data_IF_227543578069
#
_entry.id   IF_227543578069
#
_cell.length_a   1.000
_cell.length_b   1.000
_cell.length_c   1.000
_cell.angle_alpha   90.00
_cell.angle_beta   90.00
_cell.angle_gamma   90.00
#
_symmetry.space_group_name_H-M   'P 1'
#
loop_
_entity.id
_entity.type
_entity.pdbx_description
1 polymer ?
#
# COMPACT_ATOMS: atom_id res chain seq x y z
N UNK A 1 1.12 16.55 -14.54
CA UNK A 1 -0.47 16.80 -13.60
C UNK A 1 -0.55 15.60 -12.83
N UNK A 2 -1.90 14.93 -14.22
CA UNK A 2 -1.84 13.55 -13.66
C UNK A 2 -1.29 12.36 -12.25
N UNK A 3 -0.58 12.31 -11.93
CA UNK A 3 -0.11 11.62 -10.87
C UNK A 3 0.65 11.93 -9.71
N UNK A 4 0.46 13.42 -9.44
CA UNK A 4 1.06 14.19 -8.65
C UNK A 4 0.31 15.06 -7.99
N UNK A 5 0.91 16.21 -7.36
CA UNK A 5 -0.01 17.29 -6.56
C UNK A 5 0.59 18.16 -6.06
N UNK A 6 0.44 19.49 -5.31
CA UNK A 6 1.23 20.36 -4.61
C UNK A 6 0.57 20.42 -3.00
N UNK A 7 1.31 20.40 -2.12
CA UNK A 7 1.43 20.08 -1.05
C UNK A 7 1.99 18.83 0.03
N UNK A 8 0.90 18.86 1.28
CA UNK A 8 1.45 17.49 2.12
C UNK A 8 0.13 16.43 1.62
N UNK A 9 1.23 15.46 1.49
CA UNK A 9 0.15 14.34 1.55
C UNK A 9 -0.65 13.92 0.10
N UNK A 10 0.53 14.56 -1.50
CA UNK A 10 0.12 14.38 -2.67
C UNK A 10 0.12 12.29 -3.11
N UNK A 11 0.55 11.98 -2.37
CA UNK A 11 0.72 10.51 -2.59
C UNK A 11 -0.52 9.72 -2.23
N UNK A 12 -1.72 10.47 -0.98
CA UNK A 12 -2.55 10.11 -0.84
C UNK A 12 -3.63 10.65 -1.49
N UNK A 13 -3.81 11.70 -2.54
CA UNK A 13 -4.92 12.28 -3.10
C UNK A 13 -4.81 13.58 -2.83
N UNK A 14 -4.02 14.54 -1.75
CA UNK A 14 -4.10 16.01 -1.74
C UNK A 14 -3.56 16.65 -2.73
N UNK A 15 -4.33 17.95 -2.74
CA UNK A 15 -3.68 18.72 -3.71
C UNK A 15 -3.70 18.20 -5.16
N UNK A 16 -4.02 17.12 -5.39
CA UNK A 16 -4.90 16.47 -6.70
C UNK A 16 -5.13 17.80 -7.88
N UNK A 17 -4.55 18.07 -9.09
CA UNK A 17 -4.18 18.94 -10.05
C UNK A 17 -5.37 18.23 -11.15
N UNK A 18 -6.03 19.11 -11.90
CA UNK A 18 -6.99 18.62 -12.79
C UNK A 18 -6.81 19.88 -13.96
N UNK A 19 -6.38 19.07 -15.31
CA UNK A 19 -6.61 19.60 -16.82
C UNK A 19 -7.51 18.74 -17.73
N UNK A 20 -8.54 19.37 -18.10
CA UNK A 20 -9.04 18.47 -19.16
C UNK A 20 -8.51 18.41 -20.24
N UNK A 21 -7.60 18.97 -20.97
CA UNK A 21 -6.88 18.92 -22.17
C UNK A 21 -5.70 17.58 -21.93
N UNK A 22 -5.52 17.37 -20.46
CA UNK A 22 -5.04 16.72 -20.42
C UNK A 22 -5.40 15.15 -19.65
N UNK A 23 -6.11 14.68 -19.76
CA UNK A 23 -7.24 14.32 -18.77
C UNK A 23 -7.51 13.01 -19.53
N UNK A 24 -7.74 11.39 -18.79
CA UNK A 24 -8.15 10.46 -19.61
C UNK A 24 -9.85 11.04 -20.27
N UNK A 25 -9.81 10.08 -21.19
CA UNK A 25 -11.82 10.25 -21.80
C UNK A 25 -12.70 10.52 -20.60
N UNK A 26 -13.77 11.22 -21.21
CA UNK A 26 -14.80 11.64 -20.35
C UNK A 26 -15.44 10.15 -19.53
N UNK A 27 -15.98 8.93 -20.50
CA UNK A 27 -16.53 7.60 -20.45
C UNK A 27 -15.66 6.65 -20.17
N UNK A 28 -14.27 6.51 -19.84
CA UNK A 28 -12.93 5.60 -19.73
C UNK A 28 -13.58 4.48 -18.68
N UNK A 29 -13.15 3.68 -19.15
CA UNK A 29 -13.00 1.79 -18.37
C UNK A 29 -11.68 2.56 -17.95
N UNK A 30 -11.22 0.68 -17.31
CA UNK A 30 -9.82 0.85 -17.07
C UNK A 30 -9.14 0.73 -17.89
N UNK A 31 -9.88 -0.50 -19.03
CA UNK A 31 -8.58 -0.47 -20.11
C UNK A 31 -8.49 0.92 -20.76
N UNK A 32 -9.43 1.63 -20.69
CA UNK A 32 -9.15 2.89 -21.58
C UNK A 32 -8.31 3.77 -21.12
N UNK A 33 -8.36 3.81 -19.37
CA UNK A 33 -7.29 4.33 -18.87
C UNK A 33 -5.66 4.30 -18.89
N UNK A 34 -5.94 2.88 -18.99
CA UNK A 34 -4.40 1.93 -18.97
C UNK A 34 -3.71 2.67 -20.88
N UNK A 35 -4.89 2.27 -21.61
CA UNK A 35 -4.64 2.53 -23.14
C UNK A 35 -4.14 3.86 -22.89
N UNK A 36 -4.68 5.19 -22.41
CA UNK A 36 -4.04 6.10 -22.35
C UNK A 36 -3.11 6.75 -21.86
N UNK A 37 -2.63 6.13 -20.82
CA UNK A 37 -1.66 6.14 -19.89
C UNK A 37 -0.62 5.58 -20.86
N UNK A 38 -0.65 4.64 -21.37
CA UNK A 38 0.64 4.04 -21.97
C UNK A 38 0.77 5.09 -23.51
N UNK A 39 -0.54 5.60 -24.17
CA UNK A 39 -0.02 6.35 -25.03
C UNK A 39 0.82 7.60 -25.18
N UNK A 40 0.23 8.37 -23.77
CA UNK A 40 0.79 9.14 -23.11
C UNK A 40 2.11 9.18 -23.06
N UNK A 41 2.73 8.12 -22.36
CA UNK A 41 3.93 7.93 -22.35
C UNK A 41 4.77 8.11 -23.48
N UNK A 42 4.06 7.22 -24.80
CA UNK A 42 4.78 7.00 -25.77
C UNK A 42 5.21 8.48 -26.44
N UNK A 43 3.70 9.69 -26.19
CA UNK A 43 3.41 10.65 -26.92
C UNK A 43 5.19 11.44 -26.06
N UNK A 44 5.06 11.28 -25.00
CA UNK A 44 6.47 12.14 -24.43
C UNK A 44 7.63 11.20 -24.55
N UNK A 45 7.43 10.02 -25.47
CA UNK A 45 9.07 9.44 -25.43
C UNK A 45 9.38 8.18 -24.36
N UNK A 46 8.32 8.32 -23.20
CA UNK A 46 8.95 7.83 -22.16
C UNK A 46 9.28 6.47 -21.96
N UNK A 47 10.53 6.21 -21.94
CA UNK A 47 10.24 4.42 -21.84
C UNK A 47 10.92 4.07 -20.35
N UNK A 48 10.25 2.71 -19.37
CA UNK A 48 10.87 3.10 -17.93
C UNK A 48 12.28 2.10 -18.14
N UNK A 49 13.00 2.60 -17.80
CA UNK A 49 14.73 2.02 -17.76
C UNK A 49 14.40 0.42 -17.15
N UNK A 50 15.25 -0.76 -18.06
CA UNK A 50 15.46 -1.73 -17.79
C UNK A 50 15.81 -2.20 -16.30
N UNK A 51 16.65 -1.64 -15.07
CA UNK A 51 16.50 -1.83 -14.14
C UNK A 51 15.83 -0.47 -13.25
N UNK A 52 15.51 -0.80 -11.77
CA UNK A 52 15.24 0.21 -10.88
C UNK A 52 16.45 1.63 -11.06
N UNK A 53 15.86 2.58 -11.40
CA UNK A 53 16.83 3.56 -11.13
C UNK A 53 17.28 4.63 -9.80
N UNK A 54 17.28 5.37 -9.51
CA UNK A 54 17.64 5.72 -8.16
C UNK A 54 16.79 6.71 -7.68
N UNK A 55 16.17 7.04 -8.66
CA UNK A 55 14.75 8.04 -8.90
C UNK A 55 13.28 7.34 -8.72
N UNK A 56 12.46 7.63 -8.35
CA UNK A 56 11.00 7.02 -8.37
C UNK A 56 10.59 7.55 -10.03
N UNK A 57 10.08 6.25 -10.94
CA UNK A 57 10.11 5.96 -11.74
C UNK A 57 8.39 6.06 -12.78
N UNK A 58 8.09 6.22 -13.53
CA UNK A 58 6.23 6.11 -13.79
C UNK A 58 6.55 4.50 -14.13
N UNK A 59 5.76 3.61 -13.69
CA UNK A 59 5.69 1.94 -14.51
C UNK A 59 4.90 2.06 -15.75
N UNK A 60 5.04 0.78 -16.58
CA UNK A 60 4.32 0.35 -17.15
C UNK A 60 3.08 0.62 -17.09
N UNK A 61 2.37 0.47 -18.17
CA UNK A 61 0.59 0.35 -17.78
C UNK A 61 -0.44 -0.60 -16.68
N UNK A 62 0.53 -2.04 -16.91
CA UNK A 62 0.06 -2.75 -15.84
C UNK A 62 -0.18 -2.70 -14.53
N UNK A 63 1.27 -2.00 -13.83
CA UNK A 63 1.17 -1.66 -12.04
C UNK A 63 -0.03 -0.48 -12.17
N UNK A 64 -0.59 0.09 -13.39
CA UNK A 64 -1.69 1.09 -12.56
C UNK A 64 -3.20 0.43 -12.49
N UNK A 65 -3.93 -0.06 -11.31
CA UNK A 65 -5.09 -0.51 -10.56
C UNK A 65 -5.97 1.14 -10.94
N UNK A 66 -6.98 0.27 -11.55
CA UNK A 66 -8.36 1.18 -11.61
C UNK A 66 -9.12 0.92 -11.46
N UNK A 67 -10.29 1.38 -10.73
CA UNK A 67 -11.39 1.38 -9.84
C UNK A 67 -12.29 0.96 -11.26
N UNK A 68 -13.11 0.16 -11.12
CA UNK A 68 -14.73 -0.28 -11.65
C UNK A 68 -15.61 0.62 -11.42
N UNK A 69 -16.70 0.25 -12.03
CA UNK A 69 -17.95 1.36 -12.52
C UNK A 69 -17.18 2.83 -13.11
N UNK A 70 -17.97 3.55 -13.58
CA UNK A 70 -18.03 4.95 -13.97
C UNK A 70 -17.75 5.58 -13.45
N UNK A 71 -17.43 6.79 -13.91
CA UNK A 71 -17.04 8.02 -13.40
C UNK A 71 -18.19 8.71 -12.21
N UNK A 72 -17.55 8.74 -11.10
CA UNK A 72 -17.94 9.23 -9.61
C UNK A 72 -17.23 10.75 -9.03
N UNK A 73 -17.75 11.06 -8.79
CA UNK A 73 -17.05 12.92 -7.89
C UNK A 73 -16.00 12.08 -7.43
N UNK A 74 -14.89 12.78 -7.67
CA UNK A 74 -13.78 13.05 -7.25
C UNK A 74 -13.28 12.79 -5.27
N UNK A 75 -14.29 13.13 -5.15
CA UNK A 75 -14.01 13.16 -3.67
C UNK A 75 -14.76 11.44 -2.94
N UNK A 76 -15.59 11.34 -3.73
CA UNK A 76 -15.86 9.79 -3.30
C UNK A 76 -14.62 8.89 -4.24
N UNK A 77 -13.82 8.89 -5.30
CA UNK A 77 -13.07 8.24 -5.96
C UNK A 77 -11.94 8.38 -4.76
N UNK A 78 -11.76 9.22 -4.75
CA UNK A 78 -10.89 9.44 -3.40
C UNK A 78 -11.06 8.49 -2.02
N UNK A 79 -12.03 8.80 -1.31
CA UNK A 79 -12.28 8.23 -0.27
C UNK A 79 -12.31 6.60 -0.55
N UNK A 80 -13.10 5.92 -1.42
CA UNK A 80 -12.72 4.71 -2.49
C UNK A 80 -11.39 4.28 -2.21
N UNK A 81 -10.24 4.77 -2.85
CA UNK A 81 -8.94 4.16 -2.65
C UNK A 81 -8.61 4.58 -1.41
N UNK A 82 -8.46 5.17 -0.58
CA UNK A 82 -7.66 5.34 1.00
C UNK A 82 -8.36 4.48 1.96
N UNK A 83 -9.68 4.41 1.43
CA UNK A 83 -10.12 2.90 2.86
C UNK A 83 -9.45 1.57 2.28
N UNK A 84 -9.26 1.60 0.72
CA UNK A 84 -8.62 0.21 0.64
C UNK A 84 -7.06 0.00 0.93
N UNK A 85 -6.21 1.35 0.95
CA UNK A 85 -4.96 1.19 1.86
C UNK A 85 -5.43 1.05 3.02
N UNK A 86 -6.58 1.86 3.81
CA UNK A 86 -6.81 1.66 5.20
C UNK A 86 -7.29 0.42 5.58
N UNK A 87 -7.77 -0.32 4.97
CA UNK A 87 -8.33 -1.88 4.90
C UNK A 87 -7.49 -2.55 4.88
N UNK A 88 -6.80 -2.98 4.20
CA UNK A 88 -5.24 -3.42 4.24
C UNK A 88 -4.48 -3.26 5.39
N UNK A 89 -3.80 -1.74 5.78
CA UNK A 89 -3.26 -1.33 7.18
C UNK A 89 -4.08 -2.12 8.37
N UNK A 90 -5.37 -2.48 8.07
CA UNK A 90 -6.09 -2.36 9.91
C UNK A 90 -6.09 -3.77 9.33
N UNK A 91 -6.73 -4.74 8.59
CA UNK A 91 -6.73 -6.26 8.64
C UNK A 91 -8.08 -6.82 8.64
N UNK A 92 -8.69 -5.90 7.78
CA UNK A 92 -10.47 -6.80 7.16
C UNK A 92 -11.25 -5.31 6.68
N UNK A 93 -11.68 -6.47 5.60
CA UNK A 93 -12.91 -5.59 4.88
C UNK A 93 -14.21 -5.68 5.95
N UNK A 94 -15.00 -5.15 5.53
CA UNK A 94 -16.67 -5.61 6.11
C UNK A 94 -16.95 -7.52 5.59
N UNK A 95 -17.25 -8.07 6.45
CA UNK A 95 -18.09 -9.14 5.84
C UNK A 95 -19.15 -9.15 5.19
N UNK A 96 -20.15 -9.70 4.53
CA UNK A 96 -20.81 -9.58 3.26
C UNK A 96 -21.92 -9.01 4.09
N UNK A 97 -22.41 -9.10 5.68
CA UNK A 97 -23.15 -8.28 6.38
C UNK A 97 -22.97 -7.13 6.98
N UNK A 98 -21.57 -6.59 6.55
CA UNK A 98 -20.83 -5.17 6.83
C UNK A 98 -20.37 -5.09 8.20
N UNK A 99 -20.07 -6.59 8.88
CA UNK A 99 -19.48 -6.48 10.47
C UNK A 99 -17.65 -6.19 9.55
N UNK A 100 -17.14 -4.96 10.14
CA UNK A 100 -16.08 -5.13 10.52
C UNK A 100 -15.28 -6.17 11.38
N UNK A 101 -14.28 -6.81 11.06
CA UNK A 101 -13.65 -7.77 11.89
C UNK A 101 -12.69 -6.64 12.48
N UNK A 102 -13.34 -5.94 13.27
CA UNK A 102 -12.28 -4.92 14.47
C UNK A 102 -13.36 -3.96 15.07
N UNK A 103 -14.77 -4.45 15.62
CA UNK A 103 -15.44 -3.26 16.32
C UNK A 103 -16.30 -4.45 17.34
N UNK A 104 -15.27 -4.29 18.89
CA UNK A 104 -16.26 -4.73 19.83
C UNK A 104 -17.14 -5.69 20.05
N UNK A 105 -16.92 -7.06 19.91
CA UNK A 105 -17.77 -7.46 21.19
C UNK A 105 -16.96 -8.86 22.25
N UNK A 106 -16.97 -8.45 23.70
CA UNK A 106 -16.29 -8.96 24.25
C UNK A 106 -15.15 -10.25 23.80
N UNK A 107 -14.29 -10.50 24.22
CA UNK A 107 -13.09 -11.58 24.44
C UNK A 107 -12.97 -12.06 23.43
N UNK A 108 -12.65 -11.97 21.70
CA UNK A 108 -12.01 -12.88 21.15
C UNK A 108 -11.62 -12.39 19.89
N UNK A 109 -12.21 -10.73 19.64
CA UNK A 109 -11.40 -10.20 18.06
C UNK A 109 -10.41 -10.15 17.98
N UNK A 110 -9.45 -10.27 16.91
CA UNK A 110 -8.18 -10.38 16.56
C UNK A 110 -7.87 -9.56 15.52
N UNK A 111 -6.99 -8.37 15.92
CA UNK A 111 -6.18 -7.25 14.72
C UNK A 111 -5.48 -8.53 14.32
N UNK A 112 -5.52 -7.41 12.87
CA UNK A 112 -4.11 -8.61 11.68
C UNK A 112 -3.05 -8.25 12.55
N UNK A 113 -2.55 -9.44 12.20
CA UNK A 113 -1.02 -9.71 13.13
C UNK A 113 -0.18 -9.27 11.77
N UNK A 114 0.17 -8.06 11.66
CA UNK A 114 1.43 -7.64 11.62
C UNK A 114 2.83 -8.48 12.16
N UNK A 115 3.53 -8.73 11.13
CA UNK A 115 4.85 -9.46 11.88
C UNK A 115 5.30 -8.04 12.36
N UNK A 116 5.88 -6.64 12.60
CA UNK A 116 6.10 -6.16 13.27
C UNK A 116 5.75 -5.67 14.59
N UNK A 117 4.40 -6.53 15.33
CA UNK A 117 3.72 -6.40 16.33
C UNK A 117 4.47 -7.57 17.18
N UNK A 118 5.19 -8.83 16.49
CA UNK A 118 6.11 -9.61 17.10
C UNK A 118 7.21 -9.14 17.23
N UNK A 119 7.92 -8.06 16.39
CA UNK A 119 9.19 -7.49 16.41
C UNK A 119 9.91 -7.11 17.98
N UNK A 120 8.47 -6.01 18.23
CA UNK A 120 8.39 -5.47 19.34
C UNK A 120 8.46 -5.95 21.00
N UNK A 121 7.52 -7.38 20.44
CA UNK A 121 6.98 -8.44 21.78
C UNK A 121 8.74 -9.09 21.69
N UNK A 122 9.49 -9.58 20.88
CA UNK A 122 10.87 -10.30 21.12
C UNK A 122 11.80 -9.40 21.97
N UNK A 123 11.92 -8.13 21.56
CA UNK A 123 12.69 -7.30 22.01
C UNK A 123 12.56 -6.75 23.46
N UNK A 124 11.50 -7.74 24.25
CA UNK A 124 11.41 -7.02 25.94
C UNK A 124 11.77 -8.05 26.52
N UNK A 125 12.55 -7.48 27.46
CA UNK A 125 12.97 -8.04 28.08
C UNK A 125 11.85 -9.15 29.59
N UNK A 126 11.94 -10.37 29.26
CA UNK A 126 11.33 -10.91 30.10
C UNK A 126 9.79 -11.50 29.49
N UNK A 127 9.94 -11.56 27.66
CA UNK A 127 8.97 -11.61 26.80
C UNK A 127 8.88 -12.67 26.31
N UNK A 128 8.29 -13.65 27.35
CA UNK A 128 8.24 -15.37 27.18
C UNK A 128 7.45 -15.24 25.87
N UNK A 129 7.70 -16.38 24.97
CA UNK A 129 7.18 -16.62 24.19
C UNK A 129 6.31 -17.47 24.72
N UNK A 130 4.78 -17.27 24.27
CA UNK A 130 3.55 -18.32 24.87
C UNK A 130 3.52 -19.29 24.01
N UNK A 131 3.48 -20.12 24.73
CA UNK A 131 4.26 -21.44 24.21
C UNK A 131 3.12 -21.76 23.04
N UNK A 132 3.51 -22.44 21.79
CA UNK A 132 2.99 -23.63 21.36
C UNK A 132 2.11 -23.42 19.99
N UNK A 133 1.99 -22.10 18.88
CA UNK A 133 1.42 -22.09 18.32
C UNK A 133 2.10 -21.00 16.93
N UNK A 134 3.10 -19.92 17.74
CA UNK A 134 3.94 -19.56 15.91
C UNK A 134 5.01 -19.57 16.91
N UNK A 135 6.02 -20.01 16.85
CA UNK A 135 7.79 -20.05 17.18
C UNK A 135 8.87 -19.84 16.70
N UNK A 136 8.18 -19.72 14.87
CA UNK A 136 9.50 -19.48 14.24
C UNK A 136 9.58 -18.78 13.11
N UNK A 137 8.82 -17.60 13.13
CA UNK A 137 8.64 -16.64 12.38
C UNK A 137 9.85 -15.21 12.88
N UNK A 138 10.51 -14.84 11.94
CA UNK A 138 11.72 -14.22 12.08
C UNK A 138 10.77 -12.56 12.63
N UNK A 139 11.47 -11.62 13.26
CA UNK A 139 10.97 -10.83 13.55
C UNK A 139 11.06 -9.79 12.46
N UNK A 140 9.77 -9.04 11.73
CA UNK A 140 9.65 -8.21 10.30
C UNK A 140 8.75 -7.09 10.44
N UNK A 141 9.36 -6.45 9.13
CA UNK A 141 9.04 -4.52 9.35
C UNK A 141 8.27 -4.52 7.61
N UNK A 142 7.13 -5.60 6.96
CA UNK A 142 6.85 -5.72 5.88
C UNK A 142 5.98 -4.39 5.91
N UNK A 143 5.69 -3.32 6.76
CA UNK A 143 4.84 -2.11 6.23
C UNK A 143 5.95 -1.22 5.82
N UNK A 144 6.93 -1.38 5.94
CA UNK A 144 8.22 -0.19 5.73
C UNK A 144 7.90 0.15 3.80
N UNK A 145 8.07 -0.82 3.50
CA UNK A 145 7.78 -1.10 1.84
C UNK A 145 6.45 0.66 1.63
N UNK A 146 5.65 0.49 2.31
CA UNK A 146 4.38 1.26 1.94
C UNK A 146 4.87 2.76 2.70
N UNK A 147 6.34 3.06 2.58
CA UNK A 147 6.45 4.29 3.27
C UNK A 147 7.34 4.56 4.78
N UNK A 148 8.39 5.05 4.76
CA UNK A 148 8.82 5.30 6.14
C UNK A 148 8.88 7.21 6.32
N UNK A 149 8.91 7.36 7.80
CA UNK A 149 8.85 7.15 8.92
C UNK A 149 7.50 6.04 9.16
N UNK A 150 7.62 4.77 10.38
CA UNK A 150 6.63 4.29 10.55
C UNK A 150 6.88 4.36 12.13
N UNK A 151 5.82 5.13 13.30
CA UNK A 151 5.84 4.94 14.45
C UNK A 151 5.17 3.68 15.14
N UNK A 152 5.75 3.05 15.44
CA UNK A 152 5.50 1.52 15.94
C UNK A 152 4.80 2.04 17.82
N UNK A 153 3.54 1.74 18.05
CA UNK A 153 3.43 1.69 19.34
C UNK A 153 3.22 0.43 19.91
N UNK A 154 3.05 -0.26 20.74
CA UNK A 154 3.57 -1.24 21.45
C UNK A 154 4.96 -1.47 22.46
N UNK A 155 5.32 -0.67 23.17
CA UNK A 155 6.32 -0.70 24.01
C UNK A 155 5.73 0.67 25.01
N UNK A 156 7.12 0.48 26.30
CA UNK A 156 6.59 1.41 27.10
C UNK A 156 6.51 3.40 26.86
N UNK A 157 7.45 3.52 25.40
CA UNK A 157 7.74 4.43 24.71
C UNK A 157 7.59 4.23 23.38
N UNK A 158 6.86 5.09 22.13
CA UNK A 158 6.90 4.65 20.46
C UNK A 158 8.22 4.91 20.10
N UNK A 159 8.21 3.58 19.01
CA UNK A 159 9.73 3.69 18.76
C UNK A 159 9.64 3.99 17.14
N UNK A 160 10.37 4.64 16.46
CA UNK A 160 10.27 5.11 14.95
C UNK A 160 10.50 4.22 14.47
N UNK A 161 10.64 3.16 13.05
CA UNK A 161 10.85 2.78 12.25
C UNK A 161 11.49 3.93 10.85
N UNK A 162 12.65 3.95 10.52
CA UNK A 162 13.28 4.03 9.64
C UNK A 162 14.16 3.72 8.61
N UNK A 163 14.54 4.34 7.78
CA UNK A 163 15.25 3.77 6.40
C UNK A 163 16.73 3.28 6.95
N UNK A 164 17.47 1.92 6.42
CA UNK A 164 18.55 1.28 7.01
C UNK A 164 19.46 2.97 6.63
N UNK A 165 21.06 3.14 7.04
CA UNK A 165 22.45 3.27 6.49
C UNK A 165 22.01 5.08 6.83
N UNK A 166 21.16 5.31 7.51
CA UNK A 166 21.25 6.78 8.07
C UNK A 166 20.07 7.59 7.66
N UNK A 167 19.24 7.20 6.81
CA UNK A 167 18.38 7.75 6.17
C UNK A 167 16.90 8.29 7.28
N UNK A 168 16.12 9.54 7.17
CA UNK A 168 15.00 9.70 8.06
C UNK A 168 14.21 9.69 7.21
N UNK A 169 14.04 9.05 6.16
CA UNK A 169 12.35 9.19 4.97
C UNK A 169 12.99 8.26 3.85
N UNK A 170 11.21 7.94 3.64
CA UNK A 170 11.10 6.87 2.42
C UNK A 170 9.84 7.14 2.13
N UNK A 171 9.90 8.03 0.62
CA UNK A 171 8.33 8.32 0.56
C UNK A 171 7.79 6.99 -0.28
N UNK A 172 6.48 6.81 0.26
CA UNK A 172 5.93 6.02 -0.55
C UNK A 172 6.07 5.82 -1.72
N UNK A 173 6.69 4.44 -2.57
CA UNK A 173 6.25 4.30 -3.71
C UNK A 173 4.75 3.93 -4.46
N UNK A 174 3.60 4.25 -3.66
CA UNK A 174 2.53 4.01 -4.38
C UNK A 174 1.82 5.18 -4.02
N UNK A 175 1.26 5.71 -5.33
CA UNK A 175 0.31 6.78 -5.04
C UNK A 175 -1.46 6.47 -5.20
N UNK A 176 -1.70 6.99 -4.49
CA UNK A 176 -3.03 6.80 -4.35
C UNK A 176 -4.37 7.91 -4.44
N UNK A 177 -4.85 8.23 -5.29
CA UNK A 177 -5.88 9.49 -5.89
C UNK A 177 -7.14 9.15 -6.54
N UNK A 178 -7.94 10.24 -6.82
CA UNK A 178 -8.80 9.89 -7.85
C UNK A 178 -8.28 10.75 -9.21
N UNK A 179 -8.30 9.59 -9.95
CA UNK A 179 -8.30 10.39 -11.90
C UNK A 179 -9.33 10.75 -11.84
N UNK A 180 -9.51 12.19 -12.12
CA UNK A 180 -10.80 13.08 -12.87
C UNK A 180 -10.16 13.00 -14.22
N UNK A 181 -11.56 12.31 -15.03
CA UNK A 181 -11.64 12.33 -16.39
C UNK A 181 -11.85 13.51 -16.93
N UNK A 182 -12.21 13.44 -18.38
CA UNK A 182 -13.02 15.22 -18.95
C UNK A 182 -13.86 15.19 -18.73
N UNK A 183 -14.77 14.01 -18.21
CA UNK A 183 -16.22 14.84 -17.82
C UNK A 183 -16.09 15.34 -16.31
N UNK A 184 -14.89 15.39 -16.06
CA UNK A 184 -15.12 15.81 -14.53
C UNK A 184 -15.14 14.48 -13.14
N UNK A 185 -15.82 14.16 -13.44
CA UNK A 185 -16.12 12.74 -12.75
C UNK A 185 -13.95 12.08 -12.72
N UNK A 186 -14.57 11.16 -11.98
CA UNK A 186 -13.10 10.28 -11.20
C UNK A 186 -13.24 8.70 -11.59
N UNK A 187 -11.95 8.04 -11.56
CA UNK A 187 -12.19 6.88 -10.67
C UNK A 187 -10.74 6.94 -9.75
N UNK A 188 -11.01 6.07 -9.03
CA UNK A 188 -9.83 5.54 -7.59
C UNK A 188 -8.75 5.09 -8.37
N UNK A 189 -7.69 5.35 -8.70
CA UNK A 189 -6.37 4.90 -8.65
C UNK A 189 -5.55 4.47 -7.71
N UNK A 190 -4.82 3.23 -8.02
CA UNK A 190 -3.64 3.39 -6.72
C UNK A 190 -2.60 2.79 -8.05
N UNK A 191 -1.34 3.16 -8.62
CA UNK A 191 -0.24 3.45 -8.93
C UNK A 191 0.69 2.98 -7.92
N UNK A 192 1.85 1.99 -8.60
CA UNK A 192 2.95 1.69 -7.53
C UNK A 192 4.45 2.52 -8.79
N UNK A 193 4.54 3.07 -8.10
CA UNK A 193 6.27 3.78 -8.81
C UNK A 193 7.25 2.61 -8.69
N UNK A 194 8.07 2.82 -9.83
CA UNK A 194 9.53 1.66 -9.79
C UNK A 194 10.67 2.80 -9.51
N UNK A 195 10.67 1.98 -7.88
CA UNK A 195 11.93 2.32 -7.07
C UNK A 195 12.46 1.17 -6.85
N UNK A 196 14.09 1.66 -6.38
CA UNK A 196 14.78 1.00 -5.64
C UNK A 196 13.97 0.08 -4.54
N UNK A 197 14.45 -1.44 -4.16
CA UNK A 197 13.82 -1.92 -3.06
C UNK A 197 14.70 -1.16 -2.09
N UNK A 198 13.67 -1.00 -0.58
CA UNK A 198 14.44 -0.86 0.51
C UNK A 198 15.40 -1.90 1.02
N UNK A 199 16.70 -1.52 1.38
CA UNK A 199 17.38 -2.79 1.65
C UNK A 199 18.16 -3.39 3.17
N UNK A 200 16.90 -2.21 3.89
CA UNK A 200 16.91 -2.05 5.31
C UNK A 200 15.98 -1.22 6.22
N UNK A 201 15.95 -1.47 7.27
CA UNK A 201 15.41 -1.02 8.26
C UNK A 201 15.98 -0.60 9.42
N UNK A 202 16.10 0.78 10.13
CA UNK A 202 16.51 0.83 11.46
C UNK A 202 15.27 1.12 12.85
N UNK A 203 15.67 0.22 14.10
CA UNK A 203 14.69 0.88 14.89
C UNK A 203 15.75 0.98 15.99
N UNK A 204 15.44 2.32 16.51
CA UNK A 204 16.72 2.70 17.52
C UNK A 204 18.05 2.89 17.19
N UNK A 205 18.78 1.48 17.69
CA UNK A 205 20.13 1.45 17.22
C UNK A 205 20.71 0.42 16.30
N UNK A 206 19.20 -0.66 16.05
CA UNK A 206 19.37 -1.90 15.64
C UNK A 206 18.74 -1.60 14.37
N UNK A 207 20.05 -1.98 13.22
CA UNK A 207 19.68 -2.26 11.65
C UNK A 207 19.17 -3.87 11.19
N UNK A 208 18.22 -3.81 10.97
CA UNK A 208 17.77 -4.71 10.13
C UNK A 208 17.81 -4.86 8.74
N UNK A 209 18.26 -6.43 8.24
CA UNK A 209 18.50 -6.32 6.51
C UNK A 209 17.16 -6.71 5.55
N UNK A 210 17.07 -6.65 4.43
CA UNK A 210 16.48 -6.63 3.26
C UNK A 210 14.90 -8.15 3.82
N UNK A 211 15.94 -8.89 4.56
CA UNK A 211 14.99 -10.21 5.10
C UNK A 211 13.78 -9.99 6.13
N UNK A 212 14.05 -8.86 6.50
CA UNK A 212 13.44 -8.49 7.72
C UNK A 212 12.23 -7.66 6.94
N UNK A 213 12.26 -6.99 6.08
CA UNK A 213 11.28 -6.16 5.25
C UNK A 213 10.53 -7.33 4.46
N UNK A 214 11.02 -8.11 3.99
CA UNK A 214 10.52 -9.08 2.63
C UNK A 214 10.73 -10.61 2.99
N UNK A 215 9.90 -11.32 3.65
CA UNK A 215 10.16 -12.88 4.16
C UNK A 215 8.88 -13.59 3.91
N UNK A 216 8.77 -14.57 2.63
CA UNK A 216 7.73 -15.04 2.36
C UNK A 216 7.19 -15.88 3.31
N UNK A 217 8.06 -15.89 4.60
CA UNK A 217 7.48 -16.41 6.02
C UNK A 217 6.25 -15.81 6.68
N UNK A 218 5.95 -14.14 6.17
CA UNK A 218 5.33 -13.25 6.79
C UNK A 218 3.96 -13.49 6.60
N UNK A 219 3.51 -14.01 4.96
CA UNK A 219 2.41 -14.40 4.39
C UNK A 219 2.02 -15.94 5.13
N UNK A 220 2.63 -16.94 5.81
CA UNK A 220 2.31 -18.02 6.36
C UNK A 220 0.98 -17.58 7.34
N UNK A 221 0.92 -16.74 7.93
CA UNK A 221 -0.09 -16.79 8.98
C UNK A 221 -1.51 -16.02 8.65
N UNK A 222 -2.48 -16.73 8.34
CA UNK A 222 -3.78 -16.50 8.03
C UNK A 222 -4.60 -15.23 8.44
N UNK A 223 -4.44 -14.58 9.28
CA UNK A 223 -4.20 -13.27 9.61
C UNK A 223 -3.34 -12.42 9.62
N UNK A 224 -2.11 -12.66 8.70
CA UNK A 224 -1.61 -11.88 7.82
C UNK A 224 -2.34 -11.25 6.88
N UNK A 225 -2.45 -9.56 6.52
CA UNK A 225 -2.78 -9.26 5.96
C UNK A 225 -2.08 -9.44 4.20
N UNK A 226 -0.90 -10.04 4.39
CA UNK A 226 0.05 -10.59 3.37
C UNK A 226 -0.55 -12.23 2.77
N UNK A 227 -1.08 -12.96 3.74
CA UNK A 227 -1.66 -13.76 3.49
C UNK A 227 -2.47 -14.08 1.93
N UNK A 228 -2.20 -14.95 1.55
CA UNK A 228 -2.90 -14.92 0.10
C UNK A 228 -2.75 -13.54 -1.10
N UNK A 229 -1.91 -12.54 -0.83
CA UNK A 229 -1.73 -11.53 -1.21
C UNK A 229 -0.43 -11.73 -2.15
N UNK A 230 1.01 -12.06 -1.64
CA UNK A 230 2.03 -12.27 -2.14
C UNK A 230 2.57 -13.70 -1.68
N UNK A 231 3.91 -13.93 -2.82
CA UNK A 231 4.36 -15.08 -2.53
C UNK A 231 6.08 -14.86 -1.75
N UNK A 232 6.25 -13.50 -2.38
CA UNK A 232 7.43 -12.99 -1.59
C UNK A 232 7.89 -12.39 -0.21
N UNK A 233 6.87 -12.02 0.75
CA UNK A 233 6.36 -11.58 1.72
C UNK A 233 6.11 -9.86 1.51
N UNK A 234 6.20 -9.43 0.38
CA UNK A 234 6.07 -7.93 0.18
C UNK A 234 5.47 -7.76 0.43
N UNK A 235 5.12 -6.41 1.09
CA UNK A 235 3.69 -5.58 1.49
C UNK A 235 3.04 -4.87 0.42
N UNK A 236 4.32 -4.58 -0.16
CA UNK A 236 3.95 -3.58 -1.70
C UNK A 236 3.27 -4.56 -2.78
N UNK A 237 3.48 -5.55 -3.23
CA UNK A 237 3.15 -6.47 -3.82
C UNK A 237 1.81 -6.71 -3.36
N UNK A 238 1.41 -7.45 -2.04
CA UNK A 238 0.46 -7.49 -1.50
C UNK A 238 -0.47 -6.56 -1.43
N UNK A 239 -0.65 -5.35 -1.22
CA UNK A 239 -1.20 -3.85 -1.42
C UNK A 239 -1.54 -4.10 -2.55
N UNK A 240 -0.67 -3.91 -3.81
CA UNK A 240 -0.98 -4.08 -4.89
C UNK A 240 -2.23 -5.03 -5.50
N UNK A 241 -2.06 -5.94 -5.32
CA UNK A 241 -2.81 -7.50 -5.51
C UNK A 241 -4.56 -7.23 -4.71
N UNK A 242 -4.26 -6.93 -3.28
CA UNK A 242 -5.32 -6.39 -2.49
C UNK A 242 -6.31 -5.41 -3.14
N UNK A 243 -5.95 -4.40 -4.06
CA UNK A 243 -5.82 -3.50 -4.53
C UNK A 243 -6.89 -3.61 -5.61
N UNK A 244 -6.19 -4.46 -6.33
CA UNK A 244 -6.50 -4.86 -8.05
C UNK A 244 -7.62 -5.36 -7.68
N UNK A 245 -8.40 -6.46 -6.47
CA UNK A 245 -9.07 -6.85 -5.84
C UNK A 245 -10.84 -6.28 -6.01
N UNK A 246 -10.01 -5.40 -5.11
CA UNK A 246 -11.32 -4.45 -4.45
C UNK A 246 -11.88 -3.42 -5.35
N UNK A 247 -10.96 -3.04 -6.30
CA UNK A 247 -10.78 -1.60 -7.13
C UNK A 247 -11.55 -2.02 -8.48
N UNK A 248 -10.79 -3.00 -9.41
CA UNK A 248 -11.32 -3.91 -10.38
C UNK A 248 -12.32 -4.64 -10.51
N UNK A 249 -12.10 -5.79 -9.65
CA UNK A 249 -13.09 -6.58 -9.40
C UNK A 249 -14.73 -6.81 -8.99
N UNK A 250 -14.51 -5.22 -8.38
CA UNK A 250 -16.10 -4.27 -7.86
C UNK A 250 -16.31 -5.62 -6.85
N UNK A 251 -15.30 -5.31 -5.86
CA UNK A 251 -15.97 -6.24 -4.57
C UNK A 251 -17.04 -6.65 -4.45
N UNK A 252 -17.44 -8.00 -4.35
CA UNK A 252 -19.07 -8.58 -4.90
C UNK A 252 -19.42 -7.80 -3.27
N UNK A 253 -20.34 -6.92 -3.98
CA UNK A 253 -21.75 -6.72 -3.19
C UNK A 253 -23.00 -7.13 -3.30
N UNK A 254 -22.76 -8.58 -2.69
CA UNK A 254 -24.10 -9.11 -2.47
C UNK A 254 -24.45 -9.18 -0.97
#
# INVERSE_FOLDING_TARGET
>A
MNFGGIGARTRRGCGALFCEALSAPAAAVPQDVRDWYASSQGEYGWEPPAEPAAWPTLPPPDWLVVGSGGGREPERAWAEVVRVLQEFRQGGAPDRRGRRQGRSVGSSGRRPLWPEGRALRAGRPGGRPKSGRAEDLPPGFPRAELGLPIVLRGGERPKTLEPGGGRKRMASPVILKPLVLSSGKALPIALRLRTESLDGVRLGETEYGPESIRNPAFARDARSPLHGHTKTGSALEAFMVFARERLEKGGKRS
#
